data_IF_921684950795
#
_entry.id   IF_921684950795
#
_cell.length_a   1.000
_cell.length_b   1.000
_cell.length_c   1.000
_cell.angle_alpha   90.00
_cell.angle_beta   90.00
_cell.angle_gamma   90.00
#
_symmetry.space_group_name_H-M   'P 1'
#
loop_
_entity.id
_entity.type
_entity.pdbx_description
1 polymer ?
#
# COMPACT_ATOMS: atom_id res chain seq x y z
N UNK A 1 6.99 15.84 -12.57
CA UNK A 1 7.92 16.55 -11.65
C UNK A 1 8.84 15.83 -10.63
N UNK A 2 10.08 16.25 -10.70
CA UNK A 2 11.31 14.97 -9.95
C UNK A 2 10.83 15.29 -8.92
N UNK A 3 11.36 13.82 -8.03
CA UNK A 3 11.26 13.91 -6.69
C UNK A 3 12.24 15.30 -6.21
N UNK A 4 11.06 15.17 -4.81
CA UNK A 4 12.10 16.52 -4.23
C UNK A 4 12.95 15.55 -3.03
N UNK A 5 14.18 16.25 -3.53
CA UNK A 5 15.37 15.33 -3.52
C UNK A 5 15.85 14.22 -3.60
N UNK A 6 16.90 13.74 -2.99
CA UNK A 6 17.41 12.46 -3.11
C UNK A 6 17.51 11.42 -1.80
N UNK A 7 17.96 10.41 -2.24
CA UNK A 7 18.27 9.47 -1.00
C UNK A 7 19.17 8.33 -1.54
N UNK A 8 20.07 8.23 -0.60
CA UNK A 8 20.82 6.98 -0.89
C UNK A 8 21.16 6.75 0.71
N UNK A 9 21.72 5.86 0.63
CA UNK A 9 22.01 4.26 1.95
C UNK A 9 23.47 4.09 2.20
N UNK A 10 24.23 4.21 3.51
CA UNK A 10 25.75 3.57 3.17
C UNK A 10 25.92 2.39 2.98
N UNK A 11 26.81 2.17 2.98
CA UNK A 11 27.02 0.29 3.26
C UNK A 11 26.60 -0.38 3.71
N UNK A 12 26.96 -0.26 5.14
CA UNK A 12 26.42 -0.44 6.37
C UNK A 12 24.72 -0.84 6.68
N UNK A 13 24.34 0.60 5.91
CA UNK A 13 22.60 0.19 6.06
C UNK A 13 22.18 -0.87 5.27
N UNK A 14 22.47 -0.61 4.05
CA UNK A 14 22.59 -1.40 2.81
C UNK A 14 22.52 -3.04 3.35
N UNK A 15 23.79 -3.33 4.37
CA UNK A 15 23.95 -4.71 4.57
C UNK A 15 23.42 -4.92 5.66
N UNK A 16 22.94 -3.87 6.97
CA UNK A 16 21.93 -4.51 7.74
C UNK A 16 20.78 -4.84 7.67
N UNK A 17 20.10 -4.18 6.20
CA UNK A 17 18.93 -4.34 5.84
C UNK A 17 19.06 -5.73 5.46
N UNK A 18 19.90 -6.50 4.29
CA UNK A 18 20.23 -7.65 3.24
C UNK A 18 20.17 -8.49 4.59
N UNK A 19 21.04 -8.59 5.33
CA UNK A 19 21.03 -9.15 6.52
C UNK A 19 19.77 -9.51 7.55
N UNK A 20 19.13 -8.89 7.70
CA UNK A 20 17.38 -8.69 8.82
C UNK A 20 16.35 -8.79 7.80
N UNK A 21 16.51 -9.13 6.44
CA UNK A 21 15.59 -9.09 5.65
C UNK A 21 14.24 -9.77 5.82
N UNK A 22 15.01 -11.22 6.32
CA UNK A 22 13.81 -12.00 6.89
C UNK A 22 13.53 -11.46 8.06
N UNK A 23 13.33 -11.24 9.06
CA UNK A 23 13.17 -10.14 10.05
C UNK A 23 12.24 -9.40 9.77
N UNK A 24 12.61 -8.21 8.90
CA UNK A 24 12.17 -7.60 8.55
C UNK A 24 10.45 -7.81 7.86
N UNK A 25 10.24 -8.42 6.77
CA UNK A 25 9.44 -9.30 6.12
C UNK A 25 8.32 -10.19 6.97
N UNK A 26 8.80 -10.80 8.02
CA UNK A 26 8.24 -11.37 9.05
C UNK A 26 7.16 -10.20 9.88
N UNK A 27 8.34 -9.49 10.44
CA UNK A 27 7.30 -8.41 11.51
C UNK A 27 6.42 -7.42 10.84
N UNK A 28 6.97 -7.24 9.56
CA UNK A 28 5.81 -6.32 8.88
C UNK A 28 4.12 -6.94 8.58
N UNK A 29 4.45 -8.54 7.87
CA UNK A 29 3.43 -9.47 7.82
C UNK A 29 2.90 -9.31 9.23
N UNK A 30 3.41 -10.17 10.22
CA UNK A 30 2.97 -9.67 11.59
C UNK A 30 1.33 -8.70 12.23
N UNK A 31 2.66 -7.43 11.68
CA UNK A 31 1.72 -6.20 11.69
C UNK A 31 0.34 -6.01 11.04
N UNK A 32 0.61 -6.41 9.54
CA UNK A 32 -1.13 -6.55 8.84
C UNK A 32 -1.88 -7.44 9.54
N UNK A 33 -1.16 -8.43 9.93
CA UNK A 33 -2.19 -9.77 10.51
C UNK A 33 -2.59 -9.47 11.91
N UNK A 34 -1.73 -9.14 12.75
CA UNK A 34 -2.19 -8.55 13.75
C UNK A 34 -2.98 -7.58 13.42
N UNK A 35 -2.83 -6.18 12.71
CA UNK A 35 -4.18 -5.18 12.84
C UNK A 35 -5.71 -5.56 12.14
N UNK A 36 -5.01 -6.52 11.52
CA UNK A 36 -6.69 -6.81 10.50
C UNK A 36 -7.45 -7.86 11.74
N UNK A 37 -7.04 -8.80 13.30
CA UNK A 37 -7.55 -9.22 13.61
C UNK A 37 -7.93 -8.68 14.43
N UNK A 38 -7.06 -7.66 15.31
CA UNK A 38 -7.80 -6.52 16.13
C UNK A 38 -9.30 -5.69 15.34
N UNK A 39 -9.15 -5.54 14.24
CA UNK A 39 -9.97 -4.75 13.65
C UNK A 39 -11.47 -5.66 13.46
N UNK A 40 -11.29 -6.70 13.30
CA UNK A 40 -12.38 -7.75 12.79
C UNK A 40 -13.31 -8.11 14.43
N UNK A 41 -12.19 -8.53 15.36
CA UNK A 41 -12.36 -8.14 17.11
C UNK A 41 -12.92 -7.47 17.52
N UNK A 42 -12.82 -6.21 16.92
CA UNK A 42 -13.33 -4.55 17.43
C UNK A 42 -14.50 -4.64 16.52
N UNK A 43 -14.56 -4.62 15.48
CA UNK A 43 -16.02 -4.66 14.93
C UNK A 43 -16.88 -5.45 14.93
N UNK A 44 -16.69 -7.01 15.24
CA UNK A 44 -18.01 -7.98 15.88
C UNK A 44 -18.33 -7.81 17.08
N UNK A 45 -17.43 -7.03 18.31
CA UNK A 45 -18.20 -6.43 19.18
C UNK A 45 -18.60 -5.48 19.85
N UNK A 46 -18.48 -4.23 18.54
CA UNK A 46 -18.79 -3.05 18.68
C UNK A 46 -19.83 -2.20 17.79
N UNK A 47 -19.96 -3.13 16.65
CA UNK A 47 -20.25 -2.60 15.22
C UNK A 47 -20.32 -1.91 14.87
N UNK A 48 -18.61 -1.20 14.94
CA UNK A 48 -18.21 -0.14 14.19
C UNK A 48 -16.67 -0.82 14.11
N UNK A 49 -15.78 0.34 13.11
CA UNK A 49 -14.75 -0.12 13.10
C UNK A 49 -13.48 1.09 13.81
N UNK A 50 -12.63 -0.01 14.30
CA UNK A 50 -11.48 1.09 15.12
C UNK A 50 -10.83 1.48 14.21
N UNK A 51 -10.44 1.04 13.23
CA UNK A 51 -9.95 2.16 12.28
C UNK A 51 -10.67 2.92 11.43
N UNK A 52 -10.63 4.29 11.41
CA UNK A 52 -10.83 4.67 10.22
C UNK A 52 -9.99 5.96 9.50
N UNK A 53 -10.61 6.26 7.93
CA UNK A 53 -10.20 6.73 7.21
C UNK A 53 -9.41 8.49 8.02
N UNK A 54 -7.79 8.97 8.01
CA UNK A 54 -7.86 9.78 8.26
C UNK A 54 -8.06 11.32 7.12
N UNK A 55 -8.66 11.26 6.38
CA UNK A 55 -8.97 12.02 5.40
C UNK A 55 -10.73 12.08 5.42
N UNK A 56 -11.13 11.55 6.15
CA UNK A 56 -12.91 11.32 6.65
C UNK A 56 -13.00 12.74 7.20
N UNK A 57 -13.62 13.74 6.83
CA UNK A 57 -14.03 15.00 7.15
C UNK A 57 -15.27 14.71 8.27
N UNK A 58 -15.81 13.54 8.07
CA UNK A 58 -16.73 13.44 9.30
C UNK A 58 -16.27 12.74 10.54
N UNK A 59 -14.84 12.31 10.62
CA UNK A 59 -14.01 11.51 11.66
C UNK A 59 -13.36 12.48 11.74
N UNK A 60 -12.65 13.27 11.12
CA UNK A 60 -11.38 14.43 11.53
C UNK A 60 -11.52 14.77 13.08
N UNK A 61 -12.47 15.21 13.96
CA UNK A 61 -12.28 15.62 14.97
C UNK A 61 -12.93 14.70 16.04
N UNK A 62 -12.42 14.64 17.25
CA UNK A 62 -13.19 13.66 18.63
C UNK A 62 -14.56 14.09 18.81
N UNK A 63 -15.17 15.23 18.43
CA UNK A 63 -16.50 15.22 18.47
C UNK A 63 -17.09 14.88 17.47
N UNK A 64 -16.55 14.90 16.64
CA UNK A 64 -17.21 14.56 14.61
C UNK A 64 -17.48 12.69 15.11
N UNK A 65 -16.42 12.13 15.73
CA UNK A 65 -16.24 10.95 15.92
C UNK A 65 -17.09 10.37 16.59
N UNK A 66 -17.34 11.35 17.71
CA UNK A 66 -18.53 10.81 19.11
C UNK A 66 -19.34 10.93 18.38
N UNK A 67 -20.23 11.91 17.54
CA UNK A 67 -21.50 11.81 16.65
C UNK A 67 -21.67 10.57 15.73
N UNK A 68 -20.22 10.09 15.21
CA UNK A 68 -20.58 9.11 14.22
C UNK A 68 -20.88 7.65 15.40
N UNK A 69 -20.47 7.89 16.58
CA UNK A 69 -20.50 6.41 17.19
C UNK A 69 -22.10 6.37 17.64
N UNK A 70 -22.69 7.92 18.14
CA UNK A 70 -23.99 7.83 18.62
C UNK A 70 -24.78 7.55 17.66
N UNK A 71 -24.18 8.04 16.42
CA UNK A 71 -24.95 7.62 15.24
C UNK A 71 -25.43 6.25 14.71
N UNK A 72 -23.77 5.70 14.92
CA UNK A 72 -23.93 4.03 14.92
C UNK A 72 -24.84 3.07 16.00
N UNK A 73 -25.40 3.93 16.89
CA UNK A 73 -25.51 2.83 18.29
C UNK A 73 -24.71 2.37 19.46
N UNK A 74 -23.54 2.87 19.20
CA UNK A 74 -22.02 2.73 19.79
C UNK A 74 -21.95 3.08 20.93
N UNK A 75 -20.76 2.69 21.87
CA UNK A 75 -20.67 3.66 23.36
C UNK A 75 -19.85 4.54 22.90
N UNK A 76 -20.22 5.77 23.51
CA UNK A 76 -19.00 6.94 23.00
C UNK A 76 -17.79 6.76 23.70
N UNK A 77 -17.50 6.06 24.58
CA UNK A 77 -16.58 5.83 25.34
C UNK A 77 -15.46 5.11 24.73
N UNK A 78 -15.91 4.48 23.53
CA UNK A 78 -15.30 3.67 22.70
C UNK A 78 -14.13 4.86 21.48
N UNK A 79 -14.47 6.11 21.50
CA UNK A 79 -13.84 7.08 21.31
C UNK A 79 -12.16 7.37 20.77
N UNK A 80 -11.82 7.09 22.52
CA UNK A 80 -10.55 6.79 22.34
C UNK A 80 -10.65 5.68 22.43
N UNK A 81 -10.27 4.72 21.92
CA UNK A 81 -9.98 3.35 21.48
C UNK A 81 -9.95 3.38 19.41
N UNK A 82 -10.61 4.55 19.06
CA UNK A 82 -10.71 4.55 17.27
C UNK A 82 -8.91 5.08 17.30
N UNK A 83 -8.90 4.71 15.73
CA UNK A 83 -7.49 5.27 15.64
C UNK A 83 -7.17 5.28 13.85
N UNK A 84 -7.21 6.56 13.72
CA UNK A 84 -6.32 6.94 12.45
C UNK A 84 -6.08 6.17 11.43
N UNK A 85 -6.19 6.38 10.28
CA UNK A 85 -5.38 5.02 9.64
C UNK A 85 -5.69 5.68 7.73
N UNK A 86 -4.27 5.34 6.43
CA UNK A 86 -4.75 5.35 5.77
C UNK A 86 -3.90 4.26 4.94
N UNK A 87 -4.05 4.40 3.45
CA UNK A 87 -3.71 3.25 2.67
C UNK A 87 -2.04 3.64 2.78
N UNK A 88 -1.48 4.22 2.94
CA UNK A 88 0.16 5.01 2.66
C UNK A 88 0.65 4.62 3.98
N UNK A 89 -0.09 5.11 5.50
CA UNK A 89 -0.10 4.90 6.52
C UNK A 89 0.16 3.43 7.26
N UNK A 90 -0.33 2.76 6.97
CA UNK A 90 -0.81 1.27 7.12
C UNK A 90 0.44 0.24 6.67
N UNK A 91 0.85 0.81 5.29
CA UNK A 91 2.27 0.61 4.54
C UNK A 91 3.51 0.83 5.09
N UNK A 92 3.78 2.29 5.80
CA UNK A 92 4.60 3.12 6.37
C UNK A 92 4.91 2.49 7.73
N UNK A 93 3.77 2.33 8.69
CA UNK A 93 3.59 1.48 9.74
C UNK A 93 4.45 0.25 10.10
N UNK A 94 3.43 -0.72 9.04
CA UNK A 94 3.73 -2.10 8.81
C UNK A 94 5.68 -1.92 8.47
N UNK A 95 5.81 -1.48 7.59
CA UNK A 95 7.53 -1.33 6.89
C UNK A 95 8.19 -0.91 8.55
N UNK A 96 7.95 0.34 9.07
CA UNK A 96 8.22 0.81 10.38
C UNK A 96 8.61 -0.38 11.35
N UNK A 97 7.74 -0.90 11.69
CA UNK A 97 7.45 -1.97 12.63
C UNK A 97 8.84 -3.09 12.25
N UNK A 98 8.97 -3.46 11.23
CA UNK A 98 9.64 -4.56 10.31
C UNK A 98 11.09 -4.17 10.87
N UNK A 99 11.28 -3.06 10.11
CA UNK A 99 12.51 -1.85 9.99
C UNK A 99 13.31 -1.56 11.59
N UNK A 100 12.68 -1.37 12.54
CA UNK A 100 12.82 -1.06 14.21
C UNK A 100 13.15 -2.67 14.36
N UNK A 101 12.40 -3.67 14.20
CA UNK A 101 12.57 -4.94 15.12
C UNK A 101 13.79 -5.73 15.35
N UNK A 102 14.91 -5.36 14.72
CA UNK A 102 16.51 -5.81 15.02
C UNK A 102 17.13 -4.63 15.75
N UNK A 103 16.42 -3.84 16.53
CA UNK A 103 16.95 -2.80 17.04
C UNK A 103 18.27 -2.52 16.82
N UNK A 104 18.79 -2.62 15.40
CA UNK A 104 20.19 -2.09 14.58
C UNK A 104 20.17 -0.28 14.47
N UNK A 105 21.10 0.32 14.82
CA UNK A 105 20.62 1.33 15.09
C UNK A 105 20.89 1.93 12.95
N UNK A 106 21.77 1.06 12.20
CA UNK A 106 21.77 1.01 10.82
C UNK A 106 20.37 0.59 10.47
N UNK A 107 19.62 -0.11 10.68
CA UNK A 107 17.98 -0.14 10.10
C UNK A 107 17.35 0.96 10.26
N UNK A 108 17.40 1.62 11.89
CA UNK A 108 16.94 2.60 12.21
C UNK A 108 17.16 3.84 11.04
N UNK A 109 18.18 4.06 10.93
CA UNK A 109 18.34 5.70 10.07
C UNK A 109 18.19 5.07 8.79
N UNK A 110 18.44 4.14 8.25
CA UNK A 110 17.85 3.80 7.07
C UNK A 110 16.13 3.65 6.87
N UNK A 111 15.52 3.12 7.74
CA UNK A 111 14.17 4.22 7.85
C UNK A 111 13.65 4.83 8.01
N UNK A 112 14.49 5.46 9.01
CA UNK A 112 14.24 7.19 8.88
C UNK A 112 14.06 7.96 7.85
N UNK A 113 15.43 7.75 6.60
CA UNK A 113 16.04 8.24 5.67
C UNK A 113 14.28 8.20 4.68
N UNK A 114 13.98 6.75 4.28
CA UNK A 114 13.01 6.10 3.95
C UNK A 114 12.03 7.17 4.37
N UNK A 115 11.07 7.00 5.36
CA UNK A 115 9.99 7.58 5.89
C UNK A 115 10.17 9.37 5.62
N UNK A 116 11.37 10.08 5.98
CA UNK A 116 11.42 10.87 5.56
C UNK A 116 11.32 11.57 4.56
N UNK A 117 12.33 11.10 3.12
CA UNK A 117 11.79 10.94 1.71
C UNK A 117 10.58 10.61 1.24
N UNK A 118 9.92 9.90 1.79
CA UNK A 118 8.66 9.64 1.42
C UNK A 118 7.86 11.08 1.96
N UNK A 119 7.85 11.39 3.12
CA UNK A 119 7.01 12.53 3.50
C UNK A 119 7.46 13.99 3.28
N UNK A 120 8.67 14.08 2.74
CA UNK A 120 9.48 15.04 1.49
C UNK A 120 8.43 15.14 0.46
N UNK A 121 8.05 13.60 -0.15
CA UNK A 121 7.47 13.82 -1.59
C UNK A 121 5.80 13.87 -1.50
N UNK A 122 5.54 14.13 -0.05
CA UNK A 122 3.79 14.30 -0.24
C UNK A 122 2.95 12.78 0.36
N UNK A 123 3.91 12.72 0.91
CA UNK A 123 3.77 10.67 1.04
C UNK A 123 3.65 9.86 -0.01
N UNK A 124 4.08 9.99 -1.30
CA UNK A 124 3.62 9.36 -2.49
C UNK A 124 4.88 8.18 -2.91
N UNK A 125 3.76 7.13 -2.71
CA UNK A 125 4.25 5.37 -3.39
C UNK A 125 5.45 5.67 -3.73
N UNK A 126 5.37 6.04 -5.30
CA UNK A 126 6.50 6.37 -5.99
C UNK A 126 7.67 6.10 -4.98
N UNK A 127 7.75 8.09 -4.39
CA UNK A 127 8.68 7.52 -3.40
C UNK A 127 9.59 6.81 -2.51
N UNK A 128 8.74 6.03 -1.83
CA UNK A 128 8.39 4.96 -1.25
C UNK A 128 8.94 3.68 -2.14
N UNK A 129 8.93 3.39 -3.05
CA UNK A 129 9.28 2.12 -3.76
C UNK A 129 10.53 2.49 -4.36
N UNK A 130 11.17 3.82 -4.56
CA UNK A 130 12.24 4.28 -4.80
C UNK A 130 13.46 3.90 -3.81
N UNK A 131 13.37 4.46 -2.67
CA UNK A 131 13.96 4.34 -1.54
C UNK A 131 13.98 2.66 -1.18
N UNK A 132 12.93 1.87 -0.97
CA UNK A 132 12.88 0.66 -1.30
C UNK A 132 13.64 -0.12 -2.27
N UNK A 133 14.08 0.09 -3.52
CA UNK A 133 14.76 -0.43 -4.39
C UNK A 133 15.66 0.33 -3.86
N UNK A 134 16.78 1.20 -3.59
CA UNK A 134 17.88 1.76 -3.11
C UNK A 134 18.32 0.61 -2.00
N UNK A 135 17.41 0.01 -1.44
CA UNK A 135 17.67 -0.82 -0.67
C UNK A 135 18.03 -2.60 -1.03
N UNK A 136 17.75 -2.65 -2.30
CA UNK A 136 17.98 -3.77 -2.77
C UNK A 136 16.23 -4.48 -3.52
N UNK A 137 15.26 -3.95 -2.85
CA UNK A 137 14.07 -4.37 -3.08
C UNK A 137 13.72 -4.29 -5.05
N UNK A 138 13.29 -5.51 -5.34
CA UNK A 138 13.10 -5.60 -6.66
C UNK A 138 11.79 -4.61 -6.96
N UNK A 139 11.77 -4.25 -7.87
CA UNK A 139 10.37 -3.24 -8.39
C UNK A 139 9.29 -3.99 -9.52
N UNK A 140 8.85 -4.59 -9.65
CA UNK A 140 8.13 -5.26 -10.20
C UNK A 140 6.74 -4.84 -11.06
N UNK A 141 6.39 -4.23 -12.12
CA UNK A 141 5.08 -3.38 -13.05
C UNK A 141 4.13 -4.84 -12.62
N UNK A 142 3.44 -4.22 -12.17
CA UNK A 142 1.72 -5.25 -12.52
C UNK A 142 0.96 -4.45 -13.11
N UNK A 143 0.71 -6.03 -14.21
CA UNK A 143 -0.85 -4.98 -15.43
C UNK A 143 -2.07 -6.38 -15.13
N UNK A 144 -2.73 -6.64 -15.02
CA UNK A 144 -3.46 -8.21 -15.37
C UNK A 144 -3.82 -8.24 -16.61
N UNK A 145 -4.24 -6.94 -17.76
CA UNK A 145 -4.64 -7.48 -19.03
C UNK A 145 -4.51 -6.06 -19.49
N UNK A 146 -3.11 -5.84 -20.42
CA UNK A 146 -2.72 -5.07 -21.27
C UNK A 146 -3.54 -4.35 -22.47
N UNK A 147 -4.54 -5.81 -22.61
CA UNK A 147 -4.88 -5.02 -24.22
C UNK A 147 -6.12 -4.19 -23.62
N UNK A 148 -6.56 -3.99 -22.64
CA UNK A 148 -7.91 -3.21 -21.88
C UNK A 148 -7.17 -1.83 -21.37
N UNK A 149 -6.10 -1.95 -21.43
CA UNK A 149 -5.42 -0.35 -21.48
C UNK A 149 -5.96 0.77 -21.74
N UNK A 150 -6.26 0.77 -23.30
CA UNK A 150 -7.03 2.23 -23.85
C UNK A 150 -8.36 2.24 -23.23
N UNK A 151 -9.04 1.29 -23.07
CA UNK A 151 -10.32 1.34 -22.85
C UNK A 151 -10.18 1.58 -20.83
N UNK A 152 -8.79 1.35 -20.03
CA UNK A 152 -9.49 1.36 -18.46
C UNK A 152 -8.99 2.87 -18.94
N UNK A 153 -7.97 3.90 -19.77
CA UNK A 153 -8.13 5.33 -19.69
C UNK A 153 -9.28 5.90 -20.28
N UNK A 154 -10.20 5.91 -20.87
CA UNK A 154 -11.14 6.34 -21.13
C UNK A 154 -12.51 6.04 -19.97
N UNK A 155 -12.19 5.29 -19.05
CA UNK A 155 -12.96 4.66 -18.15
C UNK A 155 -12.55 5.72 -16.95
N UNK A 156 -11.49 6.11 -16.68
CA UNK A 156 -10.63 6.40 -15.91
C UNK A 156 -10.83 8.28 -15.86
N UNK A 157 -11.11 8.58 -17.25
CA UNK A 157 -10.99 10.19 -17.75
C UNK A 157 -9.70 10.96 -17.40
N UNK A 158 -10.28 12.08 -17.02
CA UNK A 158 -9.29 13.31 -17.18
C UNK A 158 -8.89 13.25 -16.06
N UNK A 159 -8.23 12.43 -15.66
CA UNK A 159 -7.35 12.61 -14.11
C UNK A 159 -5.75 12.79 -14.36
N UNK A 160 -5.00 13.65 -14.68
CA UNK A 160 -3.34 13.49 -14.73
C UNK A 160 -2.78 12.87 -13.91
N UNK A 161 -3.52 12.09 -12.00
CA UNK A 161 -2.55 10.94 -12.17
C UNK A 161 -3.17 9.82 -11.71
N UNK A 162 -4.84 9.44 -12.22
CA UNK A 162 -5.29 8.63 -12.70
C UNK A 162 -5.71 8.18 -14.34
N UNK A 163 -4.94 6.89 -14.32
CA UNK A 163 -4.83 6.35 -15.65
C UNK A 163 -3.49 6.68 -16.48
N UNK A 164 -3.33 6.57 -17.69
CA UNK A 164 -2.59 6.41 -18.82
C UNK A 164 -2.09 5.01 -18.21
N UNK A 165 -2.69 4.21 -18.38
CA UNK A 165 -2.34 2.54 -18.02
C UNK A 165 -1.69 2.52 -19.77
N UNK A 166 -2.20 3.01 -20.84
CA UNK A 166 -1.60 2.90 -22.17
C UNK A 166 -0.36 3.00 -21.95
N UNK A 167 -0.17 4.51 -21.77
CA UNK A 167 0.91 4.96 -21.85
C UNK A 167 2.37 4.59 -20.52
N UNK A 168 1.53 4.32 -19.64
CA UNK A 168 2.72 3.97 -18.38
C UNK A 168 3.21 2.28 -18.83
N UNK A 169 1.90 1.98 -19.21
CA UNK A 169 2.93 -0.12 -19.89
C UNK A 169 3.22 0.19 -21.57
N UNK A 170 3.79 1.44 -22.05
CA UNK A 170 4.45 1.15 -23.40
C UNK A 170 5.55 2.12 -22.30
N UNK A 171 5.74 3.04 -21.31
CA UNK A 171 6.81 3.35 -20.76
C UNK A 171 7.72 2.23 -20.48
N UNK A 172 7.29 1.44 -19.48
CA UNK A 172 7.42 0.25 -19.08
C UNK A 172 7.95 -0.87 -19.94
N UNK A 173 7.52 -0.76 -21.25
CA UNK A 173 7.85 -2.13 -22.03
C UNK A 173 9.15 -1.07 -22.60
N UNK A 174 9.33 -0.14 -23.03
CA UNK A 174 9.92 0.66 -24.24
C UNK A 174 11.37 1.12 -23.54
N UNK A 175 11.06 1.53 -22.40
CA UNK A 175 11.96 2.53 -21.35
C UNK A 175 12.53 1.69 -20.14
N UNK A 176 11.78 0.74 -19.53
CA UNK A 176 11.70 0.05 -18.30
C UNK A 176 11.35 1.26 -17.23
N UNK A 177 10.65 2.03 -17.70
CA UNK A 177 10.40 2.83 -16.23
C UNK A 177 8.95 3.19 -16.07
N UNK A 178 8.45 3.22 -14.96
CA UNK A 178 6.96 3.44 -14.69
C UNK A 178 7.29 4.97 -14.04
N UNK A 179 6.46 5.64 -14.33
CA UNK A 179 6.80 7.56 -13.29
C UNK A 179 8.02 7.96 -13.15
N UNK A 180 8.45 7.73 -12.19
CA UNK A 180 9.52 7.94 -11.70
C UNK A 180 10.82 6.52 -11.42
N UNK A 181 10.46 5.65 -11.13
CA UNK A 181 10.59 4.24 -10.80
C UNK A 181 11.72 3.78 -12.19
N UNK A 182 12.41 3.11 -11.72
CA UNK A 182 13.05 2.13 -13.15
C UNK A 182 12.09 0.75 -12.20
N UNK A 183 11.79 0.02 -13.35
CA UNK A 183 11.53 -1.40 -13.53
C UNK A 183 12.21 -2.82 -13.28
N UNK A 184 12.65 -3.58 -12.66
CA UNK A 184 13.32 -4.26 -12.68
C UNK A 184 12.87 -5.32 -13.57
N UNK A 185 11.38 -5.89 -13.05
CA UNK A 185 10.74 -6.72 -13.85
C UNK A 185 9.43 -6.34 -14.07
N UNK A 186 9.11 -6.67 -15.92
CA UNK A 186 8.05 -6.14 -16.48
C UNK A 186 7.45 -7.18 -17.07
N UNK A 187 7.26 -8.26 -16.39
CA UNK A 187 6.89 -9.70 -17.18
C UNK A 187 6.45 -10.33 -16.52
N UNK A 188 6.55 -10.86 -14.97
CA UNK A 188 5.84 -11.59 -14.00
C UNK A 188 4.91 -11.24 -13.84
N UNK A 189 4.52 -10.26 -13.60
CA UNK A 189 2.75 -9.54 -13.27
C UNK A 189 2.03 -9.11 -13.77
N UNK A 190 2.81 -9.17 -15.38
CA UNK A 190 1.68 -8.86 -16.56
C UNK A 190 1.19 -9.86 -17.43
N UNK A 191 -0.71 -9.51 -17.69
CA UNK A 191 -1.18 -10.80 -18.17
C UNK A 191 -1.89 -11.68 -17.51
N UNK A 192 -1.79 -11.86 -16.24
CA UNK A 192 -2.37 -12.69 -15.51
C UNK A 192 -3.76 -12.62 -15.18
N UNK A 193 -4.75 -11.79 -15.92
CA UNK A 193 -6.13 -11.85 -15.84
C UNK A 193 -6.56 -12.07 -14.54
N UNK A 194 -7.38 -12.99 -14.55
CA UNK A 194 -8.02 -13.31 -12.81
C UNK A 194 -7.20 -14.40 -12.23
N UNK A 195 -6.65 -14.60 -12.73
CA UNK A 195 -5.50 -16.04 -12.25
C UNK A 195 -4.18 -15.40 -11.90
N UNK A 196 -3.71 -15.09 -10.70
CA UNK A 196 -2.12 -14.53 -10.11
C UNK A 196 -0.99 -15.87 -10.46
N UNK A 197 0.39 -15.71 -10.79
CA UNK A 197 0.93 -16.35 -10.94
C UNK A 197 1.22 -16.60 -9.19
N UNK A 198 1.25 -18.72 -9.25
CA UNK A 198 1.53 -19.12 -8.01
C UNK A 198 2.38 -18.99 -7.22
N UNK A 199 3.91 -18.43 -7.97
CA UNK A 199 5.05 -17.94 -7.02
C UNK A 199 4.63 -16.48 -6.58
N UNK A 200 3.92 -15.86 -6.51
CA UNK A 200 3.49 -14.46 -6.55
C UNK A 200 2.91 -14.78 -4.60
N UNK A 201 2.30 -15.76 -4.30
CA UNK A 201 1.65 -16.22 -3.35
C UNK A 201 2.68 -16.51 -2.01
N UNK A 202 3.94 -16.61 -2.63
CA UNK A 202 5.18 -16.83 -1.77
C UNK A 202 6.08 -15.70 -1.31
N UNK A 203 5.24 -15.00 -2.01
CA UNK A 203 6.30 -13.49 -1.02
C UNK A 203 6.01 -13.08 0.03
N UNK A 204 6.88 -13.21 0.91
CA UNK A 204 6.25 -13.01 2.23
C UNK A 204 6.06 -11.76 2.92
N UNK A 205 6.09 -10.53 2.18
CA UNK A 205 5.28 -9.39 2.53
C UNK A 205 5.58 -8.12 0.91
N UNK A 206 5.33 -7.21 0.98
CA UNK A 206 5.34 -6.41 -0.96
C UNK A 206 4.33 -5.35 -0.06
N UNK A 207 4.78 -4.33 -0.58
CA UNK A 207 4.68 -2.56 -1.20
C UNK A 207 4.25 -2.68 -2.64
N UNK A 208 2.82 -2.52 -2.20
CA UNK A 208 2.23 -2.14 -3.74
C UNK A 208 1.80 -0.28 -4.52
N UNK A 209 1.99 -0.06 -5.41
CA UNK A 209 1.07 0.94 -5.56
C UNK A 209 0.22 0.86 -6.71
N UNK A 210 -1.12 1.83 -7.19
CA UNK A 210 -1.50 1.96 -7.65
C UNK A 210 -1.63 3.25 -8.43
N UNK A 211 -2.13 4.15 -9.67
CA UNK A 211 -2.24 5.52 -10.20
C UNK A 211 -0.72 6.77 -9.88
N UNK A 212 -0.03 6.44 -10.27
CA UNK A 212 1.25 6.80 -10.12
C UNK A 212 1.88 7.55 -8.31
N UNK A 213 1.74 6.08 -7.66
CA UNK A 213 1.67 6.43 -6.18
C UNK A 213 0.46 7.13 -5.42
N UNK A 214 -0.14 7.73 -5.90
CA UNK A 214 -1.27 8.01 -5.10
C UNK A 214 -1.95 6.87 -4.09
N UNK A 215 -2.18 6.09 -4.85
CA UNK A 215 -2.91 5.02 -3.79
C UNK A 215 -1.31 3.80 -3.01
N UNK A 216 -1.41 3.47 -2.13
CA UNK A 216 -0.37 2.61 -1.69
C UNK A 216 -0.63 1.55 -0.98
N UNK A 217 -0.77 -0.27 -0.94
CA UNK A 217 -0.93 -0.95 -0.36
C UNK A 217 -0.16 -2.20 0.10
N UNK A 218 0.12 -2.47 1.39
CA UNK A 218 1.06 -3.39 1.45
C UNK A 218 0.39 -4.70 1.33
N UNK A 219 0.79 -5.74 1.37
CA UNK A 219 0.49 -7.70 1.37
C UNK A 219 1.49 -8.41 1.88
N UNK A 220 0.31 -9.65 1.82
CA UNK A 220 1.57 -10.84 1.59
C UNK A 220 1.19 -11.75 1.12
N UNK A 221 1.48 -13.09 0.82
CA UNK A 221 1.04 -14.17 0.39
C UNK A 221 0.32 -13.97 -0.93
N UNK A 222 0.35 -13.18 -1.41
CA UNK A 222 -0.89 -13.00 -2.51
C UNK A 222 -1.63 -12.03 -2.03
N UNK A 223 -2.15 -11.56 -0.70
CA UNK A 223 -3.35 -10.83 -0.42
C UNK A 223 -2.72 -9.60 0.00
N UNK A 224 -3.86 -8.67 -0.32
CA UNK A 224 -3.53 -7.41 -0.11
C UNK A 224 -4.57 -7.03 1.43
N UNK A 225 -3.65 -5.82 1.84
CA UNK A 225 -4.88 -5.41 3.51
C UNK A 225 -4.98 -3.75 2.97
N UNK A 226 -6.21 -3.34 2.20
CA UNK A 226 -6.63 -2.10 2.29
C UNK A 226 -6.97 -1.18 3.47
N UNK A 227 -6.61 0.07 3.54
CA UNK A 227 -7.28 1.12 4.26
C UNK A 227 -7.93 2.14 4.00
N UNK A 228 -9.27 2.75 3.84
CA UNK A 228 -10.12 3.01 2.90
C UNK A 228 -10.30 4.64 3.98
N UNK A 229 -10.14 5.75 2.86
CA UNK A 229 -9.87 7.09 3.53
C UNK A 229 -10.85 7.43 3.82
N UNK A 230 -11.83 7.37 3.14
CA UNK A 230 -13.74 8.21 3.52
C UNK A 230 -14.79 7.13 3.88
N UNK A 231 -14.75 5.67 4.24
CA UNK A 231 -15.59 5.08 4.66
C UNK A 231 -16.15 5.64 6.28
N UNK A 232 -17.73 5.04 5.65
CA UNK A 232 -18.31 5.65 7.27
C UNK A 232 -18.03 4.95 8.66
N UNK A 233 -17.72 5.15 9.77
CA UNK A 233 -17.37 4.76 10.85
C UNK A 233 -17.88 3.15 11.45
N UNK A 234 -19.07 2.57 10.54
CA UNK A 234 -19.83 1.99 11.13
C UNK A 234 -19.53 0.47 9.64
N UNK A 235 -18.99 1.26 8.98
CA UNK A 235 -18.29 -0.24 8.19
C UNK A 235 -17.16 -0.77 8.20
N UNK A 236 -17.54 -1.95 7.88
CA UNK A 236 -16.02 -2.89 8.19
C UNK A 236 -15.02 -2.63 7.34
N UNK A 237 -14.98 -2.02 6.44
CA UNK A 237 -14.46 -1.65 4.88
C UNK A 237 -13.40 -0.53 5.27
N UNK A 238 -13.64 -0.20 6.51
CA UNK A 238 -12.33 0.52 6.44
C UNK A 238 -10.89 0.79 6.51
N UNK A 239 -11.30 -1.13 6.79
CA UNK A 239 -9.97 -1.91 6.87
C UNK A 239 -10.46 -2.99 5.99
N UNK A 240 -10.11 -3.56 4.85
CA UNK A 240 -9.73 -4.96 4.66
C UNK A 240 -8.90 -5.67 4.21
N UNK A 241 -9.00 -7.04 3.75
CA UNK A 241 -8.32 -8.00 3.37
C UNK A 241 -8.82 -9.09 2.32
N UNK A 242 -7.95 -8.98 0.85
CA UNK A 242 -8.99 -9.35 0.08
C UNK A 242 -7.43 -10.20 -1.05
N UNK A 243 -7.80 -10.88 -1.96
CA UNK A 243 -6.46 -11.34 -2.69
C UNK A 243 -5.96 -9.91 -3.65
N UNK A 244 -4.96 -10.49 -3.99
CA UNK A 244 -4.27 -9.21 -4.85
C UNK A 244 -4.62 -9.68 -6.17
N UNK A 245 -6.00 -9.24 -6.89
CA UNK A 245 -6.64 -9.41 -8.19
C UNK A 245 -7.50 -8.40 -8.81
N UNK A 246 -7.04 -7.17 -8.68
CA UNK A 246 -8.28 -6.30 -8.86
C UNK A 246 -9.29 -6.58 -10.52
N UNK A 247 -8.70 -7.77 -11.38
CA UNK A 247 -10.14 -8.30 -12.07
C UNK A 247 -11.02 -9.16 -11.56
N UNK A 248 -10.74 -9.73 -10.41
CA UNK A 248 -11.26 -10.98 -9.98
C UNK A 248 -12.49 -10.82 -8.69
N UNK A 249 -13.76 -10.80 -8.55
CA UNK A 249 -14.62 -10.98 -7.39
C UNK A 249 -13.86 -10.32 -6.45
N UNK A 250 -14.64 -10.16 -5.82
CA UNK A 250 -14.08 -9.53 -4.43
C UNK A 250 -12.30 -9.56 -3.95
N UNK A 251 -11.15 -8.90 -4.82
CA UNK A 251 -10.22 -8.95 -5.25
C UNK A 251 -9.72 -7.31 -5.15
N UNK A 252 -8.53 -7.34 -4.59
CA UNK A 252 -8.14 -5.66 -4.36
C UNK A 252 -6.48 -5.67 -5.60
N UNK A 253 -6.27 -4.56 -5.60
CA UNK A 253 -6.84 -3.20 -5.22
C UNK A 253 -8.39 -2.83 -5.86
N UNK A 254 -9.17 -2.73 -4.76
CA UNK A 254 -10.80 -2.86 -5.06
C UNK A 254 -10.95 -1.87 -6.62
N UNK A 255 -11.71 -2.91 -7.53
CA UNK A 255 -12.74 -2.49 -8.73
C UNK A 255 -14.52 -1.81 -8.04
N UNK A 256 -14.39 -0.46 -7.59
CA UNK A 256 -15.27 0.47 -8.16
C UNK A 256 -15.98 1.42 -8.84
N UNK A 257 -17.50 1.37 -9.13
CA UNK A 257 -17.38 3.00 -9.45
C UNK A 257 -16.41 4.39 -9.28
N UNK A 258 -16.16 4.01 -8.03
CA UNK A 258 -14.92 5.09 -7.77
C UNK A 258 -13.70 5.03 -7.33
N UNK A 259 -13.22 3.61 -7.60
CA UNK A 259 -11.80 3.23 -6.98
C UNK A 259 -11.48 2.11 -8.25
N UNK A 260 -10.45 2.64 -9.61
CA UNK A 260 -10.63 1.63 -10.44
C UNK A 260 -8.93 1.44 -10.79
N UNK A 261 -8.40 1.20 -9.49
CA UNK A 261 -6.86 0.64 -9.77
C UNK A 261 -6.19 -0.30 -10.36
N UNK A 262 -6.15 -0.28 -11.78
CA UNK A 262 -5.68 -1.21 -13.20
C UNK A 262 -4.14 -1.92 -13.42
N UNK A 263 -3.39 -0.92 -12.74
CA UNK A 263 -2.03 -1.01 -13.10
C UNK A 263 -0.59 -0.13 -12.11
N UNK A 264 0.10 -0.83 -11.95
CA UNK A 264 1.03 -0.04 -11.12
C UNK A 264 2.19 -1.00 -10.92
N UNK A 265 2.93 -0.57 -9.66
CA UNK A 265 4.22 -1.20 -8.92
C UNK A 265 4.33 -1.87 -8.02
N UNK A 266 5.05 -2.93 -7.71
CA UNK A 266 5.30 -3.85 -6.19
C UNK A 266 6.86 -4.04 -6.21
N UNK A 267 7.04 -3.57 -5.17
CA UNK A 267 8.59 -3.56 -4.29
C UNK A 267 8.49 -5.01 -3.07
N UNK A 268 9.33 -5.80 -4.15
CA UNK A 268 9.39 -7.32 -3.66
C UNK A 268 10.92 -7.54 -2.73
N UNK A 269 10.69 -7.86 -1.58
CA UNK A 269 12.00 -7.65 -0.84
C UNK A 269 12.93 -8.43 -1.79
N UNK A 270 14.07 -8.84 -0.97
CA UNK A 270 15.68 -9.52 -1.50
C UNK A 270 15.40 -10.83 -0.76
N UNK A 271 15.58 -11.74 -2.23
CA UNK A 271 15.22 -12.84 -1.85
C UNK A 271 16.83 -13.52 -1.29
#
# INVERSE_FOLDING_TARGET
MPFKGEIAFTPAEKQAHAQNIGMITKVARKYLEDIWKEHLAFHQKHGVSKFYGDRNLTLNTRSKRIAALQQAGAPVSLVDQLQPTSCVGLTLNSLGAGFRAPGSTSLANAWKKAYDYCRLNDVDGSALLDALQKLGWRIVYWNPNPANNEKWDLEDGDRKSKGSHAWRYHTVTKKGTYYHNKVDDKTWLVGFGTTLPGNFRNVPFFAGIAHAGYHVFPGYTGDVIEAHSTRALSSIKNLEKSPFNPLASGGAPRWTSTEKYRSGLIGVPPT
#
